data_IF_102859375739
#
_entry.id   IF_102859375739
#
_cell.length_a   1.000
_cell.length_b   1.000
_cell.length_c   1.000
_cell.angle_alpha   90.00
_cell.angle_beta   90.00
_cell.angle_gamma   90.00
#
_symmetry.space_group_name_H-M   'P 1'
#
loop_
_entity.id
_entity.type
_entity.pdbx_description
1 polymer ?
#
# COMPACT_ATOMS: atom_id res chain seq x y z
N UNK A 1 0.12 -35.47 -14.09
CA UNK A 1 0.44 -34.76 -12.61
C UNK A 1 1.52 -33.59 -13.28
N UNK A 2 1.28 -32.77 -13.76
CA UNK A 2 2.27 -31.76 -14.24
C UNK A 2 2.81 -31.34 -13.11
N UNK A 3 4.76 -31.25 -13.37
CA UNK A 3 5.29 -30.54 -12.17
C UNK A 3 5.06 -29.19 -11.69
N UNK A 4 4.54 -29.11 -10.39
CA UNK A 4 4.61 -27.66 -10.12
C UNK A 4 6.05 -27.09 -9.58
N UNK A 5 6.64 -26.50 -10.73
CA UNK A 5 8.17 -25.60 -10.43
C UNK A 5 7.93 -25.34 -8.77
N UNK A 6 8.69 -26.55 -8.37
CA UNK A 6 9.48 -26.18 -7.16
C UNK A 6 10.00 -24.57 -7.17
N UNK A 7 9.48 -23.58 -6.73
CA UNK A 7 10.69 -22.23 -6.59
C UNK A 7 11.25 -22.65 -5.11
N UNK A 8 11.74 -24.06 -4.61
CA UNK A 8 12.37 -24.46 -3.92
C UNK A 8 14.02 -23.82 -3.35
N UNK A 9 14.09 -22.96 -3.18
CA UNK A 9 15.29 -21.89 -2.13
C UNK A 9 15.63 -21.27 -3.11
N UNK A 10 15.18 -19.77 -2.81
CA UNK A 10 15.62 -18.41 -2.54
C UNK A 10 14.31 -17.72 -1.80
N UNK A 11 14.74 -17.00 -0.83
CA UNK A 11 14.08 -16.62 0.59
C UNK A 11 12.93 -15.72 0.05
N UNK A 12 12.06 -15.67 0.20
CA UNK A 12 10.36 -14.98 -0.04
C UNK A 12 10.92 -13.56 0.66
N UNK A 13 10.78 -12.66 0.14
CA UNK A 13 10.49 -11.45 0.76
C UNK A 13 9.34 -11.30 1.32
N UNK A 14 9.56 -10.71 2.61
CA UNK A 14 8.21 -10.19 3.34
C UNK A 14 8.28 -8.94 2.66
N UNK A 15 6.82 -8.27 2.63
CA UNK A 15 6.46 -6.98 2.44
C UNK A 15 5.13 -7.40 3.76
N UNK A 16 5.51 -6.03 4.86
CA UNK A 16 5.23 -5.23 5.83
C UNK A 16 4.52 -4.05 5.38
N UNK A 17 3.31 -4.14 5.60
CA UNK A 17 2.08 -3.41 5.23
C UNK A 17 1.91 -2.58 6.82
N UNK A 18 1.83 -1.44 6.70
CA UNK A 18 1.89 -0.45 8.34
C UNK A 18 0.39 0.67 7.83
N UNK A 19 -0.46 0.26 8.66
CA UNK A 19 -1.76 1.26 8.37
C UNK A 19 -1.34 2.66 9.53
N UNK A 20 -1.10 3.31 9.27
CA UNK A 20 -1.09 4.82 10.75
C UNK A 20 -2.43 4.77 11.41
N UNK A 21 -2.75 3.99 11.50
CA UNK A 21 -4.24 4.07 12.10
C UNK A 21 -5.47 4.55 12.11
N UNK A 22 -5.54 5.72 11.11
CA UNK A 22 -6.70 6.10 10.95
C UNK A 22 -7.23 5.83 9.61
N UNK A 23 -6.97 3.94 9.11
CA UNK A 23 -7.53 3.40 8.25
C UNK A 23 -6.89 2.07 8.31
N UNK A 24 -7.00 0.83 7.37
CA UNK A 24 -7.22 -0.42 7.33
C UNK A 24 -5.95 -0.84 6.02
N UNK A 25 -5.23 -1.64 6.37
CA UNK A 25 -4.51 -1.80 5.17
C UNK A 25 -4.86 -3.65 5.00
N UNK A 26 -4.72 -4.39 3.50
CA UNK A 26 -5.14 -5.77 3.89
C UNK A 26 -4.83 -6.14 2.41
N UNK A 27 -3.68 -7.03 2.40
CA UNK A 27 -3.18 -7.53 3.76
C UNK A 27 -2.28 -6.60 4.51
N UNK A 28 -1.94 -6.83 6.11
CA UNK A 28 -1.04 -6.34 6.40
C UNK A 28 0.05 -6.91 6.10
N UNK A 29 0.50 -7.98 5.48
CA UNK A 29 1.59 -8.73 5.36
C UNK A 29 1.79 -9.79 4.14
N UNK A 30 2.74 -9.60 3.07
CA UNK A 30 2.53 -10.39 2.40
C UNK A 30 3.70 -11.27 1.75
N UNK A 31 3.93 -12.19 1.58
CA UNK A 31 5.26 -12.81 1.00
C UNK A 31 5.57 -12.90 -0.82
N UNK A 32 6.30 -12.66 -0.65
CA UNK A 32 6.08 -12.64 -2.78
C UNK A 32 8.08 -13.18 -2.89
N UNK A 33 8.19 -13.66 -4.25
CA UNK A 33 9.11 -14.09 -4.88
C UNK A 33 10.13 -12.74 -5.36
N UNK A 34 11.39 -13.15 -5.34
CA UNK A 34 12.62 -12.49 -6.10
C UNK A 34 11.58 -11.49 -7.12
N UNK A 35 11.64 -10.43 -7.34
CA UNK A 35 11.02 -9.38 -8.51
C UNK A 35 9.33 -9.61 -8.51
N UNK A 36 9.00 -11.07 -7.63
CA UNK A 36 7.47 -10.48 -7.65
C UNK A 36 6.70 -9.45 -7.16
N UNK A 37 5.57 -9.32 -7.47
CA UNK A 37 4.84 -8.16 -6.76
C UNK A 37 3.55 -8.78 -6.14
N UNK A 38 3.63 -7.45 -4.95
CA UNK A 38 2.58 -7.84 -3.63
C UNK A 38 1.92 -6.74 -3.97
N UNK A 39 0.48 -6.73 -3.70
CA UNK A 39 -0.70 -5.84 -3.95
C UNK A 39 -1.76 -5.56 -2.72
N UNK A 40 -1.98 -4.62 -1.95
CA UNK A 40 -2.23 -4.18 -1.14
C UNK A 40 -3.66 -3.37 -1.22
N UNK A 41 -4.79 -2.95 -0.58
CA UNK A 41 -6.01 -2.72 -0.25
C UNK A 41 -5.68 -2.06 0.72
N UNK A 42 -5.67 -0.25 0.49
CA UNK A 42 -5.92 0.45 1.80
C UNK A 42 -7.36 1.21 1.80
N UNK A 43 -7.69 0.90 3.21
CA UNK A 43 -9.02 1.54 3.00
C UNK A 43 -9.06 2.71 4.15
N UNK A 44 -9.32 3.83 3.83
CA UNK A 44 -9.08 4.93 4.97
C UNK A 44 -10.48 5.23 5.71
N UNK A 45 -10.60 5.43 6.62
CA UNK A 45 -11.89 5.61 7.38
C UNK A 45 -12.83 7.04 6.88
N UNK A 46 -13.66 6.77 7.57
CA UNK A 46 -14.37 7.93 7.33
C UNK A 46 -13.96 9.66 7.39
N UNK A 47 -13.65 10.47 6.78
CA UNK A 47 -13.71 11.95 7.31
C UNK A 47 -11.93 11.70 7.21
N UNK A 48 -11.07 10.67 6.11
CA UNK A 48 -9.85 10.49 6.34
C UNK A 48 -9.60 10.69 4.51
N UNK A 49 -8.44 10.85 4.32
CA UNK A 49 -8.03 10.48 2.80
C UNK A 49 -6.44 10.14 3.26
N UNK A 50 -5.93 8.83 1.97
CA UNK A 50 -4.26 8.35 2.16
C UNK A 50 -3.54 9.71 1.84
N UNK A 51 -3.33 10.93 2.85
CA UNK A 51 -2.14 11.34 2.22
C UNK A 51 -0.58 11.22 1.45
N UNK A 52 -0.20 9.58 1.82
CA UNK A 52 1.57 9.49 1.40
C UNK A 52 1.52 7.52 1.79
N UNK A 53 1.74 6.95 0.52
CA UNK A 53 2.39 5.45 1.18
C UNK A 53 3.73 5.40 0.49
N UNK A 54 4.42 5.15 0.98
CA UNK A 54 5.82 4.88 1.07
C UNK A 54 6.47 3.30 1.08
N UNK A 55 7.16 3.15 0.61
CA UNK A 55 7.96 1.95 0.79
C UNK A 55 9.60 1.97 1.10
N UNK A 56 10.20 1.27 2.20
CA UNK A 56 11.94 1.59 2.69
C UNK A 56 12.44 1.59 1.20
N UNK A 57 12.40 0.12 1.11
CA UNK A 57 13.58 -0.50 0.10
C UNK A 57 12.55 -1.09 -1.07
N UNK A 58 11.62 -0.95 -1.25
CA UNK A 58 10.67 -1.35 -2.15
C UNK A 58 9.81 -0.01 -3.13
N UNK A 59 9.57 -0.11 -4.02
CA UNK A 59 8.83 1.02 -4.83
C UNK A 59 7.32 0.69 -5.07
N UNK A 60 6.50 1.56 -4.03
CA UNK A 60 5.40 1.28 -4.03
C UNK A 60 4.36 2.04 -5.00
N UNK A 61 3.76 1.47 -5.87
CA UNK A 61 2.85 2.35 -7.09
C UNK A 61 0.97 2.21 -6.57
N UNK A 62 0.40 3.82 -6.49
CA UNK A 62 -0.62 3.12 -6.66
C UNK A 62 -1.51 4.58 -6.04
N UNK A 63 -2.51 4.15 -6.14
CA UNK A 63 -3.64 5.68 -6.13
C UNK A 63 -4.64 5.56 -5.30
N UNK A 64 -5.22 6.65 -4.46
CA UNK A 64 -6.58 5.88 -3.39
C UNK A 64 -6.43 4.97 -2.66
N UNK A 65 -7.03 4.14 -3.04
CA UNK A 65 -7.09 2.43 -2.10
C UNK A 65 -6.29 1.37 -2.52
N UNK A 66 -5.50 1.49 -3.77
CA UNK A 66 -4.90 0.70 -4.24
C UNK A 66 -3.75 0.70 -4.51
N UNK A 67 -2.45 -0.41 -3.98
CA UNK A 67 -1.33 0.04 -4.18
C UNK A 67 -0.56 -1.50 -4.46
N UNK A 68 0.06 -1.34 -5.09
CA UNK A 68 1.35 -2.32 -5.43
C UNK A 68 2.62 -2.47 -5.45
N UNK A 69 3.27 -2.82 -5.05
CA UNK A 69 4.72 -3.06 -4.78
C UNK A 69 5.66 -3.91 -5.71
N UNK A 70 6.15 -3.69 -7.02
CA UNK A 70 6.78 -4.15 -8.19
C UNK A 70 8.12 -4.67 -7.80
N UNK A 71 8.78 -5.39 -8.38
CA UNK A 71 10.42 -5.39 -8.29
C UNK A 71 11.31 -5.96 -6.87
N UNK A 72 10.20 -6.67 -6.15
CA UNK A 72 10.93 -7.28 -4.44
C UNK A 72 11.76 -7.61 -4.77
N UNK A 73 13.04 -7.06 -4.07
CA UNK A 73 14.55 -7.98 -4.23
C UNK A 73 14.75 -8.27 -2.97
N UNK A 74 13.88 -7.18 -1.61
CA UNK A 74 14.77 -7.91 -0.26
C UNK A 74 13.27 -7.31 0.57
N UNK A 75 13.34 -7.52 1.69
CA UNK A 75 12.24 -7.37 2.40
C UNK A 75 11.93 -6.01 2.95
N UNK A 76 10.61 -5.77 2.86
CA UNK A 76 9.64 -3.93 2.83
C UNK A 76 8.88 -4.08 3.13
N UNK A 77 9.18 -2.56 3.88
CA UNK A 77 8.14 -1.87 4.78
C UNK A 77 7.43 -0.91 4.13
N UNK A 78 6.56 -1.11 4.10
CA UNK A 78 5.34 -0.23 3.22
C UNK A 78 4.39 0.37 4.55
N UNK A 79 4.79 2.26 4.53
CA UNK A 79 4.06 2.92 5.86
C UNK A 79 2.55 3.52 4.97
N UNK A 80 1.60 3.55 5.45
CA UNK A 80 0.96 3.81 5.04
C UNK A 80 0.03 5.63 5.96
N UNK A 81 0.11 6.40 5.01
CA UNK A 81 0.11 7.70 6.16
C UNK A 81 -1.50 8.19 5.67
N UNK A 82 -2.38 8.71 6.41
CA UNK A 82 -3.39 9.23 6.38
C UNK A 82 -3.86 10.75 6.96
N UNK A 83 -4.73 11.49 5.77
CA UNK A 83 -4.66 13.01 6.38
C UNK A 83 -6.27 12.98 6.65
N UNK A 84 -6.69 14.33 7.49
CA UNK A 84 -8.10 14.02 8.00
C UNK A 84 -8.53 14.88 6.62
N UNK A 85 -9.66 14.52 5.77
CA UNK A 85 -10.24 15.23 4.76
C UNK A 85 -10.90 17.00 5.65
N UNK A 86 -10.07 17.69 5.28
CA UNK A 86 -10.57 19.49 5.75
C UNK A 86 -12.10 19.46 5.34
N UNK A 87 -13.35 19.73 6.04
CA UNK A 87 -14.85 19.84 5.63
C UNK A 87 -14.51 21.21 4.46
N UNK A 88 -13.36 22.02 4.80
CA UNK A 88 -13.13 23.19 3.82
C UNK A 88 -13.02 23.10 2.08
N UNK A 89 -12.89 21.27 1.86
CA UNK A 89 -12.30 21.17 0.46
C UNK A 89 -13.95 21.52 -0.81
N UNK A 90 -15.15 21.56 0.01
CA UNK A 90 -16.34 21.63 -0.59
C UNK A 90 -16.35 23.31 -0.59
N UNK A 91 -16.23 24.36 -0.18
CA UNK A 91 -16.31 25.51 -0.17
C UNK A 91 -15.28 26.23 -1.15
N UNK A 92 -14.51 25.53 -1.84
CA UNK A 92 -13.50 26.54 -2.47
C UNK A 92 -14.16 27.07 -3.66
N UNK A 93 -15.14 26.43 -3.82
CA UNK A 93 -15.40 27.83 -5.48
C UNK A 93 -16.23 28.48 -4.51
N UNK A 94 -15.91 29.61 -4.08
CA UNK A 94 -16.79 31.09 -3.71
C UNK A 94 -17.28 31.66 -4.71
N UNK A 95 -18.50 31.61 -5.19
CA UNK A 95 -19.41 32.61 -5.99
C UNK A 95 -19.85 33.50 -4.71
N UNK A 96 -19.24 34.00 -3.95
CA UNK A 96 -19.78 35.15 -3.48
C UNK A 96 -19.23 36.81 -3.91
N UNK A 97 -18.99 37.40 -4.67
CA UNK A 97 -19.78 38.78 -4.62
C UNK A 97 -20.01 39.44 -5.95
#
# INVERSE_FOLDING_TARGET
MTVAVGSSCAGGFTVTATSGGNGTITPASQTVTSGGTASFTVTPATGYLVASVAGDTCTVTGSGTSYSAANIQANCAVTATFAIIPPDAIFADGFEN
#
